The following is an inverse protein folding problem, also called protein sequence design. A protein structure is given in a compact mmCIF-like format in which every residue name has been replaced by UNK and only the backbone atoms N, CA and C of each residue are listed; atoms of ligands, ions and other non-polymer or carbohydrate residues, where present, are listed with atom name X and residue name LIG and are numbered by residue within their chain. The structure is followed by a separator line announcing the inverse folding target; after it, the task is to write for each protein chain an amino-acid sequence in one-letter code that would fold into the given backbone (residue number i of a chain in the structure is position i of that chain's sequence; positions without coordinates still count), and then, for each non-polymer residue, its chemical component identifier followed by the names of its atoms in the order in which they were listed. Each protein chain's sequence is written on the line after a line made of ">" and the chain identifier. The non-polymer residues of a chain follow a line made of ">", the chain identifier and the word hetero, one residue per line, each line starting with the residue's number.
data_IF_056170462837
#
_entry.id   IF_056170462837
#
_cell.length_a   1.000
_cell.length_b   1.000
_cell.length_c   1.000
_cell.angle_alpha   90.00
_cell.angle_beta   90.00
_cell.angle_gamma   90.00
#
_symmetry.space_group_name_H-M   'P 1'
#
loop_
_entity.id
_entity.type
_entity.pdbx_description
1 polymer ?
#
# COMPACT_ATOMS: atom_id res chain seq x y z
N UNK A 1 23.84 -20.32 -17.72
CA UNK A 1 23.53 -18.41 -16.68
C UNK A 1 22.63 -18.34 -17.48
N UNK A 2 21.02 -17.78 -16.75
CA UNK A 2 20.38 -17.29 -16.96
C UNK A 2 20.04 -16.02 -17.41
N UNK A 3 20.42 -15.53 -18.37
CA UNK A 3 20.57 -14.19 -18.89
C UNK A 3 19.11 -13.00 -18.69
N UNK A 4 19.44 -12.24 -17.27
CA UNK A 4 17.89 -11.23 -16.67
C UNK A 4 17.58 -10.52 -18.52
N UNK A 5 16.34 -11.19 -18.63
CA UNK A 5 15.76 -10.25 -19.44
C UNK A 5 14.88 -9.04 -18.82
N UNK A 6 15.24 -8.21 -18.49
CA UNK A 6 14.62 -6.70 -17.84
C UNK A 6 13.10 -6.60 -18.62
N UNK A 7 12.30 -6.74 -17.80
CA UNK A 7 10.81 -6.85 -18.29
C UNK A 7 10.24 -5.20 -18.85
N UNK A 8 9.31 -5.16 -19.41
CA UNK A 8 8.76 -4.05 -20.19
C UNK A 8 8.97 -2.87 -18.74
N UNK A 9 8.08 -3.15 -17.29
CA UNK A 9 8.76 -2.68 -16.18
C UNK A 9 9.86 -2.02 -15.96
N UNK A 10 10.75 -2.78 -15.65
CA UNK A 10 12.24 -2.72 -15.56
C UNK A 10 12.96 -1.44 -16.99
N UNK A 11 12.74 -1.95 -17.85
CA UNK A 11 13.20 -0.95 -19.33
C UNK A 11 12.19 0.30 -19.15
N UNK A 12 11.41 0.17 -19.20
CA UNK A 12 10.55 1.68 -19.74
C UNK A 12 9.62 2.51 -18.99
N UNK A 13 9.23 1.67 -18.06
CA UNK A 13 7.62 2.17 -16.82
C UNK A 13 8.61 2.75 -15.64
N UNK A 14 9.75 1.88 -15.54
CA UNK A 14 10.83 2.17 -14.18
C UNK A 14 11.16 3.77 -13.91
N UNK A 15 11.65 3.47 -14.71
CA UNK A 15 13.06 4.83 -14.78
C UNK A 15 11.84 6.06 -14.75
N UNK A 16 10.49 5.98 -15.41
CA UNK A 16 9.82 7.16 -15.88
C UNK A 16 9.38 7.23 -14.20
N UNK A 17 8.47 6.44 -13.78
CA UNK A 17 7.77 6.26 -12.77
C UNK A 17 8.75 6.19 -11.01
N UNK A 18 9.42 6.02 -11.01
CA UNK A 18 11.19 6.83 -10.55
C UNK A 18 11.30 8.39 -10.34
N UNK A 19 11.46 8.90 -11.70
CA UNK A 19 11.19 10.48 -11.45
C UNK A 19 10.66 11.10 -10.57
N UNK A 20 9.33 10.50 -10.74
CA UNK A 20 8.18 11.17 -9.80
C UNK A 20 8.31 10.70 -8.63
N UNK A 21 8.54 10.06 -8.09
CA UNK A 21 8.56 8.99 -6.56
C UNK A 21 9.76 9.46 -5.85
N UNK A 22 9.94 10.23 -4.81
CA UNK A 22 10.68 10.38 -3.82
C UNK A 22 10.88 9.18 -2.81
N UNK A 23 11.83 8.02 -3.56
CA UNK A 23 12.22 6.95 -2.56
C UNK A 23 13.06 6.94 -1.43
N UNK A 24 13.76 8.00 -1.59
CA UNK A 24 14.63 8.73 -0.14
C UNK A 24 13.94 9.03 0.90
N UNK A 25 13.02 9.89 0.18
CA UNK A 25 11.23 10.73 1.40
C UNK A 25 10.60 9.47 1.88
N UNK A 26 10.40 8.54 1.64
CA UNK A 26 9.79 6.77 2.06
C UNK A 26 9.98 6.22 2.62
N UNK A 27 11.48 6.41 2.05
CA UNK A 27 12.56 5.43 3.15
C UNK A 27 12.52 6.28 4.66
N UNK A 28 13.20 7.19 4.42
CA UNK A 28 13.57 8.09 5.79
C UNK A 28 11.89 8.02 6.53
N UNK A 29 10.56 8.12 5.59
CA UNK A 29 9.48 8.04 6.72
C UNK A 29 9.23 6.76 7.06
N UNK A 30 9.29 5.71 6.51
CA UNK A 30 9.66 4.29 6.85
C UNK A 30 10.20 3.74 8.08
N UNK A 31 11.72 4.58 8.16
CA UNK A 31 12.67 4.21 8.94
C UNK A 31 12.20 5.49 10.06
N UNK A 32 11.47 5.94 10.46
CA UNK A 32 11.48 6.99 11.23
C UNK A 32 10.17 6.29 12.29
N UNK A 33 9.25 5.54 12.18
CA UNK A 33 8.54 4.62 12.51
C UNK A 33 9.11 3.38 13.11
N UNK A 34 8.57 3.26 14.49
CA UNK A 34 8.85 2.32 15.19
C UNK A 34 7.23 1.17 15.03
N UNK A 35 7.76 0.63 13.96
CA UNK A 35 6.47 -0.57 13.74
C UNK A 35 6.17 -1.69 14.50
N UNK A 36 6.85 -1.99 15.19
CA UNK A 36 6.51 -3.42 16.42
C UNK A 36 5.82 -2.66 17.25
N UNK A 37 6.07 -1.25 17.38
CA UNK A 37 5.57 -0.26 18.78
C UNK A 37 4.29 0.20 18.30
N UNK A 38 4.00 0.76 17.29
CA UNK A 38 3.00 1.04 16.62
C UNK A 38 1.70 -0.34 16.18
N UNK A 39 2.53 -1.19 16.01
CA UNK A 39 1.71 -2.65 15.87
C UNK A 39 1.23 -3.22 17.07
N UNK A 40 1.81 -2.99 18.13
CA UNK A 40 1.44 -3.68 19.42
C UNK A 40 0.05 -3.30 19.84
N UNK A 41 -0.29 -1.88 19.37
CA UNK A 41 -1.89 -1.23 19.82
C UNK A 41 -2.75 -2.28 19.33
N UNK A 42 -2.51 -2.53 18.33
CA UNK A 42 -3.63 -3.80 17.36
C UNK A 42 -3.44 -4.86 17.17
N UNK A 43 -2.13 -5.12 18.35
CA UNK A 43 -2.13 -7.01 18.42
C UNK A 43 -3.39 -7.36 19.63
N UNK A 44 -3.48 -8.53 18.92
CA UNK A 44 -4.64 -9.52 19.41
C UNK A 44 -4.34 -10.68 19.83
N UNK A 45 -3.79 -11.17 20.71
CA UNK A 45 -3.52 -12.63 21.29
C UNK A 45 -4.12 -13.55 20.75
N UNK A 46 -5.58 -13.34 21.14
CA UNK A 46 -6.52 -14.43 20.38
C UNK A 46 -6.88 -14.40 19.21
N UNK A 47 -5.54 -13.85 18.43
CA UNK A 47 -5.85 -13.74 16.90
C UNK A 47 -4.87 -14.90 16.48
N UNK A 48 -5.09 -16.10 15.65
CA UNK A 48 -3.84 -17.32 15.26
C UNK A 48 -3.75 -16.59 13.73
N UNK A 49 -2.18 -15.99 13.90
CA UNK A 49 -1.79 -15.44 12.49
C UNK A 49 -1.55 -17.00 11.73
N UNK A 50 -2.28 -17.01 10.30
CA UNK A 50 -1.80 -18.36 9.73
C UNK A 50 -0.45 -18.41 9.03
N UNK A 51 0.21 -19.91 9.41
CA UNK A 51 1.32 -19.70 8.92
C UNK A 51 2.02 -18.92 7.65
N UNK A 52 1.22 -19.01 6.36
CA UNK A 52 1.53 -18.48 5.38
C UNK A 52 2.15 -17.34 5.14
N UNK A 53 1.58 -16.37 6.51
CA UNK A 53 2.59 -14.65 6.45
C UNK A 53 3.68 -15.16 6.82
N UNK A 54 3.97 -15.90 7.38
CA UNK A 54 5.27 -16.37 7.79
C UNK A 54 6.45 -17.26 7.13
N UNK A 55 6.33 -18.12 6.51
CA UNK A 55 6.45 -19.32 5.82
C UNK A 55 6.77 -19.05 4.14
N UNK A 56 5.68 -17.94 3.71
CA UNK A 56 6.01 -17.85 2.08
C UNK A 56 7.01 -16.62 1.72
N UNK A 57 8.03 -17.18 0.59
CA UNK A 57 8.33 -15.70 0.19
C UNK A 57 7.69 -14.36 -0.29
N UNK A 58 6.69 -14.29 -1.35
CA UNK A 58 6.23 -13.15 -1.72
C UNK A 58 5.21 -12.63 -1.30
N UNK A 59 3.92 -13.89 -0.58
CA UNK A 59 3.00 -13.08 0.60
C UNK A 59 3.34 -13.31 2.07
N UNK A 60 4.90 -13.12 2.06
CA UNK A 60 5.64 -13.15 3.46
C UNK A 60 5.53 -11.55 3.86
N UNK A 61 5.87 -11.69 5.09
CA UNK A 61 6.39 -10.54 6.03
C UNK A 61 7.70 -10.23 5.81
N UNK A 62 8.34 -11.05 6.06
CA UNK A 62 9.82 -11.36 5.56
C UNK A 62 10.59 -11.68 4.22
N UNK A 63 11.24 -10.20 3.40
CA UNK A 63 11.51 -10.30 2.25
C UNK A 63 10.10 -10.34 1.35
N UNK A 64 8.79 -10.78 1.57
CA UNK A 64 7.85 -10.33 0.70
C UNK A 64 6.95 -9.38 0.94
N UNK A 65 5.53 -9.05 0.23
CA UNK A 65 4.65 -8.08 -0.12
C UNK A 65 4.10 -7.24 1.58
N UNK A 66 4.11 -8.29 2.26
CA UNK A 66 3.14 -7.81 3.76
C UNK A 66 4.24 -7.08 4.63
N UNK A 67 5.44 -6.17 4.50
CA UNK A 67 5.76 -5.41 4.94
C UNK A 67 5.67 -3.83 5.04
N UNK A 68 6.26 -3.18 6.02
CA UNK A 68 6.19 -2.02 6.23
C UNK A 68 6.07 -1.01 4.73
N UNK A 69 7.12 -1.43 4.39
CA UNK A 69 7.87 -0.79 3.03
C UNK A 69 6.69 -0.65 2.08
N UNK A 70 5.66 -2.10 1.78
CA UNK A 70 4.73 -1.75 0.91
C UNK A 70 3.58 -1.02 1.77
N UNK A 71 3.46 -0.82 2.87
CA UNK A 71 2.34 -0.27 3.29
C UNK A 71 2.70 1.32 2.88
N UNK A 72 3.94 1.93 3.11
CA UNK A 72 3.99 3.16 2.73
C UNK A 72 4.39 3.57 1.44
N UNK A 73 4.68 2.63 0.81
CA UNK A 73 4.91 3.04 -0.84
C UNK A 73 3.62 2.58 -2.08
N UNK A 74 2.66 1.83 -1.44
CA UNK A 74 1.78 1.18 -2.26
C UNK A 74 1.15 2.46 -3.04
N UNK A 75 0.20 3.46 -2.31
CA UNK A 75 -0.22 4.59 -2.68
C UNK A 75 0.54 5.71 -3.34
N UNK A 76 2.14 6.03 -2.46
CA UNK A 76 2.57 6.94 -3.68
C UNK A 76 3.06 6.55 -4.99
N UNK A 77 3.19 5.12 -5.31
CA UNK A 77 3.46 4.17 -6.49
C UNK A 77 2.58 3.90 -7.46
N UNK A 78 0.96 3.58 -7.16
CA UNK A 78 0.41 3.04 -7.42
C UNK A 78 -0.38 4.36 -8.26
N UNK A 79 -0.34 5.20 -7.86
CA UNK A 79 -0.88 6.20 -8.78
C UNK A 79 -0.45 6.43 -9.81
N UNK A 80 0.73 6.24 -10.30
CA UNK A 80 1.54 6.44 -11.78
C UNK A 80 1.21 5.12 -12.21
N UNK A 81 0.73 3.92 -11.53
CA UNK A 81 0.86 2.97 -12.47
C UNK A 81 -0.72 1.94 -13.04
N UNK A 82 -1.73 2.58 -12.26
CA UNK A 82 -3.41 2.25 -12.83
C UNK A 82 -3.56 3.43 -13.46
N UNK A 83 -4.02 3.56 -14.65
CA UNK A 83 -4.91 3.96 -15.59
C UNK A 83 -6.48 3.13 -15.57
N UNK A 84 -7.72 3.81 -14.88
CA UNK A 84 -7.50 5.57 -14.93
C UNK A 84 -6.86 5.97 -13.09
N UNK A 85 -6.48 6.95 -13.31
CA UNK A 85 -5.34 7.65 -11.63
C UNK A 85 -6.21 7.14 -10.90
N UNK A 86 -5.46 6.50 -9.94
CA UNK A 86 -6.49 5.76 -8.44
C UNK A 86 -6.90 7.15 -7.99
N UNK A 87 -6.46 8.45 -7.89
CA UNK A 87 -7.24 9.47 -7.31
C UNK A 87 -8.26 10.02 -7.66
N UNK A 88 -8.81 9.65 -8.88
CA UNK A 88 -10.16 9.79 -9.81
C UNK A 88 -11.00 9.34 -9.37
N UNK A 89 -10.55 7.48 -9.53
CA UNK A 89 -11.51 6.68 -8.62
C UNK A 89 -11.49 6.73 -7.85
N UNK A 90 -10.72 6.82 -6.67
CA UNK A 90 -11.37 7.24 -5.12
C UNK A 90 -12.36 8.49 -5.14
N UNK A 91 -11.68 9.66 -6.02
CA UNK A 91 -12.90 10.69 -5.80
C UNK A 91 -14.37 10.40 -6.71
N UNK A 92 -14.77 9.63 -7.00
CA UNK A 92 -15.31 9.05 -8.08
C UNK A 92 -16.31 9.00 -6.92
N UNK A 93 -16.10 7.98 -5.85
CA UNK A 93 -16.51 7.04 -5.09
C UNK A 93 -17.09 8.22 -3.97
N UNK A 94 -16.44 9.40 -3.86
CA UNK A 94 -16.68 9.81 -2.27
C UNK A 94 -17.78 11.04 -3.04
N UNK A 95 -17.38 11.83 -4.32
CA UNK A 95 -18.65 12.10 -5.18
C UNK A 95 -19.97 11.16 -5.18
N UNK A 96 -19.88 9.95 -5.43
CA UNK A 96 -21.48 9.05 -5.29
C UNK A 96 -21.96 8.94 -4.47
N UNK A 97 -21.21 9.23 -3.04
CA UNK A 97 -21.48 9.01 -1.56
C UNK A 97 -21.73 10.80 -1.15
N UNK A 98 -23.27 10.89 -0.91
CA UNK A 98 -24.74 11.69 -1.45
C UNK A 98 -24.97 12.39 0.10
N UNK A 99 -23.64 12.18 1.35
CA UNK A 99 -24.67 11.99 2.34
C UNK A 99 -23.00 11.96 3.33
N UNK A 100 -22.90 12.35 4.60
CA UNK A 100 -21.59 12.34 5.19
C UNK A 100 -21.47 11.09 5.97
N UNK A 101 -21.10 10.04 6.24
CA UNK A 101 -21.01 8.64 6.83
C UNK A 101 -20.62 9.17 7.90
N UNK A 102 -21.34 8.04 8.95
CA UNK A 102 -21.19 8.06 9.89
C UNK A 102 -20.51 6.83 10.83
N UNK A 103 -21.06 5.64 9.81
CA UNK A 103 -20.36 4.31 9.78
C UNK A 103 -19.68 3.91 8.53
N UNK A 104 -18.60 2.95 8.58
CA UNK A 104 -18.18 2.98 7.04
C UNK A 104 -17.44 1.66 7.49
N UNK A 105 -18.16 0.36 6.49
CA UNK A 105 -17.50 -0.53 6.64
C UNK A 105 -16.81 -0.76 5.08
N UNK A 106 -15.43 -0.70 5.05
CA UNK A 106 -14.33 -0.48 3.68
C UNK A 106 -13.85 -2.27 3.56
N UNK A 107 -14.60 -2.68 2.65
CA UNK A 107 -14.06 -4.51 2.65
C UNK A 107 -12.73 -4.35 1.84
N UNK A 108 -11.75 -4.83 1.87
CA UNK A 108 -10.46 -4.75 0.97
C UNK A 108 -9.78 -3.59 0.77
N UNK A 109 -10.11 -2.75 2.03
CA UNK A 109 -9.94 -0.89 1.79
C UNK A 109 -8.08 -1.05 1.85
N UNK A 110 -7.48 -2.05 1.05
CA UNK A 110 -5.76 -2.04 0.86
C UNK A 110 -4.96 -1.28 2.35
N UNK A 111 -4.45 -0.01 1.74
CA UNK A 111 -3.90 0.77 2.78
C UNK A 111 -4.69 2.16 3.32
N UNK A 112 -6.34 1.43 3.09
CA UNK A 112 -7.26 2.15 4.00
C UNK A 112 -7.39 3.87 3.69
N UNK A 113 -6.87 4.45 2.44
CA UNK A 113 -6.60 5.94 2.47
C UNK A 113 -8.28 6.23 2.18
N UNK A 114 -8.52 5.46 0.80
CA UNK A 114 -10.00 5.88 0.59
C UNK A 114 -10.96 5.64 1.78
N UNK A 115 -11.09 4.98 3.03
CA UNK A 115 -11.57 5.29 3.95
C UNK A 115 -11.09 6.52 4.80
N UNK A 116 -10.01 6.82 4.37
CA UNK A 116 -9.48 8.31 4.83
C UNK A 116 -10.76 9.44 4.22
N UNK A 117 -10.40 9.16 3.09
CA UNK A 117 -11.35 10.46 2.30
C UNK A 117 -12.74 10.49 2.71
N UNK A 118 -13.52 9.07 2.58
CA UNK A 118 -14.62 9.08 3.12
C UNK A 118 -15.06 9.14 4.63
N UNK A 119 -13.84 9.47 5.50
CA UNK A 119 -14.39 9.74 7.28
C UNK A 119 -14.12 11.36 6.72
N UNK A 120 -13.43 12.22 5.45
CA UNK A 120 -13.02 13.43 5.72
C UNK A 120 -14.17 14.25 5.16
N UNK A 121 -14.84 13.50 3.97
CA UNK A 121 -15.83 14.36 3.13
C UNK A 121 -17.03 14.78 4.20
#
# INVERSE_FOLDING_TARGET
>A
MAVRQDTIWERFLSPVVRLLIDEDGLKRYADSIDWEKECDRYRRDDVIIPAYYSSQNFHGITGGYLNYGAAVSYDPITQYVLPPNESIVRQALVDAVKVKPRRILDLGCGTGSTTLMLKQA
#
